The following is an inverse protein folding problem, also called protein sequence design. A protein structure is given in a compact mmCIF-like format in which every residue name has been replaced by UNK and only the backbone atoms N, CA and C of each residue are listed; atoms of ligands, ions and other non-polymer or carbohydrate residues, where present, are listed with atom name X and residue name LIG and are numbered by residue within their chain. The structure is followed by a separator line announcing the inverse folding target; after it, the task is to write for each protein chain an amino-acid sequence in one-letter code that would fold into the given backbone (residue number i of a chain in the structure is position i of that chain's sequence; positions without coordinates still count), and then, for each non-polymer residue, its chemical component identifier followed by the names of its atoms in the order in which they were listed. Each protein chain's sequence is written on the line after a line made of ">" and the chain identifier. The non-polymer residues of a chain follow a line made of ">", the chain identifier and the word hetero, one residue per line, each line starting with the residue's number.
data_IF_360038985677
#
_entry.id   IF_360038985677
#
_cell.length_a   1.000
_cell.length_b   1.000
_cell.length_c   1.000
_cell.angle_alpha   90.00
_cell.angle_beta   90.00
_cell.angle_gamma   90.00
#
_symmetry.space_group_name_H-M   'P 1'
#
loop_
_entity.id
_entity.type
_entity.pdbx_description
1 polymer ?
#
# COMPACT_ATOMS: atom_id res chain seq x y z
N UNK A 1 28.90 46.49 52.93
CA UNK A 1 27.87 45.27 53.25
C UNK A 1 27.76 44.54 52.14
N UNK A 2 27.39 43.32 52.43
CA UNK A 2 27.15 42.09 51.60
C UNK A 2 25.99 42.60 50.38
N UNK A 3 25.23 42.54 49.39
CA UNK A 3 24.31 41.81 48.52
C UNK A 3 24.52 40.80 47.88
N UNK A 4 24.43 39.69 47.37
CA UNK A 4 24.32 38.47 46.55
C UNK A 4 22.85 38.80 45.78
N UNK A 5 23.11 38.28 44.78
CA UNK A 5 21.26 38.06 44.19
C UNK A 5 21.86 37.58 42.78
N UNK A 6 22.09 36.53 42.18
CA UNK A 6 21.87 35.61 40.62
C UNK A 6 20.57 35.68 40.50
N UNK A 7 20.68 35.85 39.04
CA UNK A 7 19.78 34.90 38.54
C UNK A 7 18.68 35.54 36.95
N UNK A 8 19.29 35.06 36.01
CA UNK A 8 18.52 34.60 35.27
C UNK A 8 18.83 34.23 33.66
N UNK A 9 19.30 32.98 33.61
CA UNK A 9 19.81 32.38 32.38
C UNK A 9 18.92 32.15 31.64
N UNK A 10 18.14 33.11 30.61
CA UNK A 10 17.21 32.56 29.53
C UNK A 10 18.16 32.12 28.04
N UNK A 11 18.16 30.54 28.74
CA UNK A 11 18.40 29.94 27.61
C UNK A 11 17.47 29.91 26.15
N UNK A 12 17.61 30.89 25.56
CA UNK A 12 17.42 30.70 23.77
C UNK A 12 17.66 29.84 23.26
N UNK A 13 16.90 28.48 23.21
CA UNK A 13 16.72 27.53 22.36
C UNK A 13 16.64 27.97 20.94
N UNK A 14 17.53 28.96 19.84
CA UNK A 14 17.44 28.88 18.76
C UNK A 14 16.75 27.06 17.81
N UNK A 15 16.10 27.57 17.47
CA UNK A 15 15.19 26.39 16.59
C UNK A 15 15.83 27.22 15.41
N UNK A 16 16.94 26.29 15.22
CA UNK A 16 17.50 26.45 13.68
C UNK A 16 16.62 26.40 12.79
N UNK A 17 16.96 27.26 11.76
CA UNK A 17 16.06 27.33 10.66
C UNK A 17 15.99 25.94 9.33
N UNK A 18 15.16 25.23 9.71
CA UNK A 18 15.32 23.57 8.66
C UNK A 18 15.14 24.39 7.20
N UNK A 19 16.43 24.23 6.86
CA UNK A 19 16.36 24.45 5.30
C UNK A 19 15.51 24.18 4.48
N UNK A 20 15.10 25.21 3.52
CA UNK A 20 13.82 24.55 2.67
C UNK A 20 14.16 23.29 2.03
N UNK A 21 15.11 23.05 1.84
CA UNK A 21 15.70 21.72 1.03
C UNK A 21 15.04 20.78 2.16
N UNK A 22 15.15 20.31 3.22
CA UNK A 22 14.72 19.48 4.51
C UNK A 22 13.20 19.66 4.62
N UNK A 23 12.88 20.91 4.50
CA UNK A 23 11.35 21.02 4.42
C UNK A 23 10.63 20.20 2.92
N UNK A 24 11.03 20.57 1.81
CA UNK A 24 10.59 19.80 0.85
C UNK A 24 10.58 18.40 0.83
N UNK A 25 12.20 17.65 1.38
CA UNK A 25 12.09 16.07 1.55
C UNK A 25 10.75 15.65 2.91
N UNK A 26 10.43 16.28 4.31
CA UNK A 26 9.88 16.19 4.94
C UNK A 26 9.00 16.30 4.37
N UNK A 27 8.26 17.74 3.38
CA UNK A 27 6.98 17.23 2.91
C UNK A 27 6.72 15.53 1.64
N UNK A 28 7.91 15.44 0.92
CA UNK A 28 7.87 14.93 -0.06
C UNK A 28 7.42 13.51 0.86
N UNK A 29 8.14 13.70 1.89
CA UNK A 29 8.10 11.64 2.54
C UNK A 29 6.45 11.76 3.51
N UNK A 30 5.79 13.08 3.66
CA UNK A 30 4.48 12.62 4.47
C UNK A 30 3.68 12.49 3.20
N UNK A 31 4.01 13.15 1.94
CA UNK A 31 2.74 12.26 0.93
C UNK A 31 2.89 11.11 0.38
N UNK A 32 4.48 10.89 0.58
CA UNK A 32 4.15 9.27 -0.27
C UNK A 32 3.71 8.26 1.22
N UNK A 33 2.95 8.76 2.18
CA UNK A 33 3.23 8.13 3.78
C UNK A 33 1.35 7.81 3.54
N UNK A 34 0.84 8.21 2.86
CA UNK A 34 -0.97 7.66 2.85
C UNK A 34 -0.98 6.48 2.64
N UNK A 35 -1.15 6.55 1.29
CA UNK A 35 -1.74 5.07 0.76
C UNK A 35 -0.84 3.50 0.74
N UNK A 36 0.88 3.89 1.15
CA UNK A 36 1.46 3.01 1.51
C UNK A 36 1.57 2.35 2.91
N UNK A 37 1.38 2.98 3.53
CA UNK A 37 0.72 2.82 4.91
C UNK A 37 -0.50 2.13 5.15
N UNK A 38 -1.77 2.83 4.57
CA UNK A 38 -2.90 2.50 4.56
C UNK A 38 -2.79 0.94 3.49
N UNK A 39 -2.37 0.63 2.62
CA UNK A 39 -1.57 -0.76 2.02
C UNK A 39 -1.63 -1.88 3.06
N UNK A 40 -0.26 -1.49 3.43
CA UNK A 40 0.57 -2.12 4.55
C UNK A 40 -0.58 -2.64 5.86
N UNK A 41 -1.38 -1.53 6.46
CA UNK A 41 -2.57 -1.69 7.08
C UNK A 41 -3.54 -3.14 6.99
N UNK A 42 -3.62 -3.22 5.30
CA UNK A 42 -4.46 -4.01 5.24
C UNK A 42 -4.14 -5.28 4.89
N UNK A 43 -2.54 -5.24 5.06
CA UNK A 43 -1.80 -6.59 4.99
C UNK A 43 -1.14 -7.15 3.67
N UNK A 44 -0.76 -5.78 3.04
CA UNK A 44 0.00 -6.03 1.84
C UNK A 44 1.58 -6.33 2.30
N UNK A 45 2.27 -7.08 1.17
CA UNK A 45 3.87 -6.96 1.39
C UNK A 45 4.23 -6.32 0.26
N UNK A 46 5.36 -5.33 0.66
CA UNK A 46 6.32 -4.68 0.10
C UNK A 46 6.90 -5.67 -0.82
N UNK A 47 7.08 -6.01 -1.95
CA UNK A 47 7.92 -7.19 -2.55
C UNK A 47 9.04 -6.14 -3.57
N UNK A 48 10.21 -6.18 -3.32
CA UNK A 48 11.71 -5.53 -4.18
C UNK A 48 11.49 -6.69 -5.48
N UNK A 49 11.08 -6.10 -6.70
CA UNK A 49 11.97 -6.81 -7.74
C UNK A 49 13.14 -6.76 -8.34
N UNK A 50 14.11 -7.87 -8.81
CA UNK A 50 15.11 -7.69 -9.14
C UNK A 50 15.92 -6.56 -9.77
N UNK A 51 14.89 -6.36 -10.88
CA UNK A 51 14.78 -5.48 -11.70
C UNK A 51 14.88 -3.62 -10.78
N UNK A 52 14.67 -3.98 -9.60
CA UNK A 52 14.58 -2.43 -8.45
C UNK A 52 13.11 -2.16 -8.62
N UNK A 53 12.36 -3.19 -9.28
CA UNK A 53 10.66 -2.17 -9.13
C UNK A 53 10.22 -2.93 -7.82
N UNK A 54 9.56 -2.01 -7.16
CA UNK A 54 8.57 -2.31 -5.84
C UNK A 54 6.83 -2.86 -6.06
N UNK A 55 6.90 -3.22 -5.44
CA UNK A 55 5.14 -4.07 -5.85
C UNK A 55 5.08 -4.07 -4.69
N UNK A 56 3.77 -4.29 -4.26
CA UNK A 56 2.88 -4.47 -3.16
C UNK A 56 1.93 -5.46 -3.17
N UNK A 57 1.89 -6.55 -2.56
CA UNK A 57 1.19 -7.97 -2.75
C UNK A 57 0.50 -8.48 -1.84
N UNK A 58 -0.25 -8.05 -1.64
CA UNK A 58 -1.61 -9.14 -0.81
C UNK A 58 -2.17 -10.72 -1.15
N UNK A 59 -1.85 -11.37 -0.25
CA UNK A 59 -2.46 -12.96 -1.10
C UNK A 59 -3.56 -13.10 0.62
N UNK A 60 -4.69 -13.45 -0.10
CA UNK A 60 -6.05 -14.03 0.80
C UNK A 60 -4.91 -15.18 1.67
N UNK A 61 -5.25 -15.37 3.08
CA UNK A 61 -4.98 -16.68 4.04
C UNK A 61 -5.69 -17.65 3.97
N UNK A 62 -7.01 -17.03 3.83
CA UNK A 62 -8.04 -18.23 2.80
C UNK A 62 -8.87 -17.87 1.67
N UNK A 63 -8.73 -18.82 0.98
CA UNK A 63 -9.16 -18.66 -0.49
C UNK A 63 -10.81 -18.78 -0.78
N UNK A 64 -11.27 -19.03 0.58
CA UNK A 64 -12.59 -19.43 0.47
C UNK A 64 -13.32 -18.36 0.92
N UNK A 65 -12.68 -17.56 1.78
CA UNK A 65 -13.29 -15.96 1.95
C UNK A 65 -13.02 -14.98 1.41
N UNK A 66 -11.72 -14.94 0.42
CA UNK A 66 -11.78 -13.88 -0.77
C UNK A 66 -12.28 -14.56 -1.68
N UNK A 67 -12.89 -13.87 -2.81
CA UNK A 67 -13.25 -14.16 -4.27
C UNK A 67 -11.77 -13.78 -5.03
N UNK A 68 -10.93 -12.60 -4.73
CA UNK A 68 -9.81 -12.49 -4.81
C UNK A 68 -8.75 -12.99 -4.14
N UNK A 69 -7.86 -13.94 -4.83
CA UNK A 69 -6.92 -14.66 -3.63
C UNK A 69 -5.41 -14.36 -3.88
N UNK A 70 -5.10 -13.39 -4.82
CA UNK A 70 -4.22 -12.26 -4.54
C UNK A 70 -4.12 -11.11 -5.59
N UNK A 71 -3.64 -9.76 -4.86
CA UNK A 71 -4.05 -8.66 -5.47
C UNK A 71 -2.87 -8.18 -5.21
N UNK A 72 -2.33 -7.88 -6.56
CA UNK A 72 -0.96 -7.12 -6.61
C UNK A 72 -0.71 -5.25 -7.36
N UNK A 73 -0.37 -4.54 -6.43
CA UNK A 73 -0.46 -3.10 -6.74
C UNK A 73 1.16 -2.42 -7.29
N UNK A 74 1.32 -2.10 -8.38
CA UNK A 74 2.62 -1.75 -9.09
C UNK A 74 2.44 -0.17 -9.52
N UNK A 75 3.38 0.60 -9.07
CA UNK A 75 3.44 2.45 -9.51
C UNK A 75 4.09 2.31 -10.76
N UNK A 76 3.03 2.95 -11.67
CA UNK A 76 2.94 3.40 -13.28
C UNK A 76 3.81 4.73 -13.29
N UNK A 77 4.19 4.96 -14.45
CA UNK A 77 4.73 6.25 -14.68
C UNK A 77 6.30 6.74 -14.48
N UNK A 78 7.12 6.74 -15.18
CA UNK A 78 8.43 7.32 -15.01
C UNK A 78 8.57 8.64 -15.64
N UNK A 79 9.69 9.29 -15.38
CA UNK A 79 10.70 9.50 -13.88
C UNK A 79 9.83 9.46 -12.55
N UNK A 80 8.20 9.66 -12.91
CA UNK A 80 7.42 10.01 -11.51
C UNK A 80 6.28 9.75 -11.63
N UNK A 81 6.03 8.50 -10.92
CA UNK A 81 4.80 7.83 -10.69
C UNK A 81 3.62 8.51 -10.39
N UNK A 82 3.28 8.67 -11.36
CA UNK A 82 1.42 9.37 -10.92
C UNK A 82 0.14 8.69 -10.80
N UNK A 83 0.45 7.18 -11.10
CA UNK A 83 -0.46 5.79 -11.65
C UNK A 83 0.03 4.70 -10.54
N UNK A 84 -1.01 4.02 -10.44
CA UNK A 84 -1.28 2.54 -9.91
C UNK A 84 -2.04 1.86 -10.80
N UNK A 85 -1.00 0.51 -11.06
CA UNK A 85 -2.35 -0.79 -11.61
C UNK A 85 -2.51 -1.69 -10.87
N UNK A 86 -3.35 -1.93 -10.39
CA UNK A 86 -3.42 -2.69 -9.63
C UNK A 86 -3.91 -4.48 -10.68
N UNK A 87 -3.50 -5.32 -10.24
CA UNK A 87 -3.85 -6.83 -10.49
C UNK A 87 -4.31 -7.41 -10.12
N UNK A 88 -5.28 -7.93 -9.50
CA UNK A 88 -6.58 -8.76 -9.40
C UNK A 88 -6.64 -10.13 -9.44
N UNK A 89 -6.31 -11.06 -8.74
CA UNK A 89 -6.33 -12.71 -9.59
C UNK A 89 -6.79 -13.01 -8.71
N UNK A 90 -8.11 -14.18 -9.26
CA UNK A 90 -8.01 -15.35 -8.66
C UNK A 90 -7.79 -16.66 -8.80
N UNK A 91 -7.24 -17.48 -7.78
CA UNK A 91 -7.06 -19.31 -8.24
C UNK A 91 -7.08 -19.92 -7.66
N UNK A 92 -7.41 -20.70 -8.15
CA UNK A 92 -7.87 -22.06 -7.72
C UNK A 92 -6.74 -23.20 -7.51
N UNK A 93 -7.13 -23.79 -6.10
CA UNK A 93 -6.03 -25.40 -6.05
C UNK A 93 -6.54 -26.16 -7.69
N UNK A 94 -6.78 -26.88 -8.41
CA UNK A 94 -6.96 -28.12 -8.59
C UNK A 94 -6.26 -29.25 -9.04
N UNK A 95 -6.86 -30.12 -8.03
CA UNK A 95 -5.94 -31.69 -7.15
C UNK A 95 -6.31 -32.59 -8.71
N UNK A 96 -5.20 -32.99 -9.64
CA UNK A 96 -5.31 -33.81 -10.21
C UNK A 96 -5.44 -34.85 -10.19
N UNK A 97 -4.88 -36.54 -10.60
CA UNK A 97 -4.56 -37.51 -10.01
C UNK A 97 -3.42 -37.94 -9.57
N UNK A 98 -2.25 -36.93 -9.90
CA UNK A 98 -1.17 -37.28 -9.28
C UNK A 98 -0.34 -35.95 -9.20
N UNK A 99 -0.82 -34.94 -9.66
CA UNK A 99 -0.15 -33.01 -8.81
C UNK A 99 -0.92 -32.32 -8.70
N UNK A 100 -1.22 -31.48 -7.66
CA UNK A 100 -1.74 -30.27 -7.14
C UNK A 100 -1.65 -29.10 -8.36
N UNK A 101 -2.02 -28.27 -9.16
CA UNK A 101 -2.24 -27.02 -9.86
C UNK A 101 -2.69 -26.38 -9.50
N UNK A 102 -2.15 -24.88 -9.27
CA UNK A 102 -2.93 -23.49 -8.85
C UNK A 102 -3.21 -23.43 -10.48
N UNK A 103 -4.50 -23.25 -10.95
CA UNK A 103 -5.27 -22.32 -11.95
C UNK A 103 -5.37 -21.20 -11.67
N UNK A 104 -5.20 -20.39 -12.46
CA UNK A 104 -5.69 -19.02 -11.91
C UNK A 104 -7.16 -18.86 -13.11
N UNK A 105 -7.85 -18.30 -12.72
CA UNK A 105 -9.56 -18.70 -13.21
C UNK A 105 -10.05 -17.11 -13.51
N UNK A 106 -9.90 -16.00 -12.84
CA UNK A 106 -9.86 -14.79 -13.15
C UNK A 106 -9.00 -13.85 -13.09
N UNK A 107 -8.52 -12.66 -13.63
CA UNK A 107 -7.97 -12.05 -14.09
C UNK A 107 -8.75 -10.45 -13.92
N UNK A 108 -8.60 -9.61 -13.39
CA UNK A 108 -8.88 -7.80 -13.50
C UNK A 108 -7.12 -7.07 -13.41
N UNK A 109 -7.62 -5.90 -14.09
CA UNK A 109 -6.15 -5.19 -14.19
C UNK A 109 -6.72 -3.40 -14.76
N UNK A 110 -6.79 -2.91 -13.24
CA UNK A 110 -7.48 -1.37 -13.31
C UNK A 110 -6.36 -0.57 -13.12
N UNK A 111 -6.12 0.87 -13.53
CA UNK A 111 -5.39 1.88 -13.45
C UNK A 111 -5.91 2.99 -12.50
N UNK A 112 -5.09 3.58 -11.45
CA UNK A 112 -5.75 4.62 -10.90
C UNK A 112 -4.77 5.69 -11.25
N UNK A 113 -5.26 6.61 -11.64
CA UNK A 113 -4.32 8.24 -11.05
C UNK A 113 -4.44 9.11 -10.17
N UNK A 114 -5.60 8.54 -8.71
CA UNK A 114 -5.67 8.76 -7.80
C UNK A 114 -5.39 7.53 -6.65
N UNK A 115 -4.24 8.08 -5.65
CA UNK A 115 -4.20 6.60 -4.69
C UNK A 115 -5.04 6.62 -3.73
N UNK A 116 -5.68 7.75 -3.67
CA UNK A 116 -7.24 7.08 -2.48
C UNK A 116 -8.41 6.61 -2.86
N UNK A 117 -8.74 6.64 -4.67
CA UNK A 117 -9.46 5.97 -5.52
C UNK A 117 -8.85 4.33 -5.27
N UNK A 118 -7.71 4.16 -5.41
CA UNK A 118 -7.02 3.06 -5.62
C UNK A 118 -7.42 2.61 -4.23
N UNK A 119 -6.86 2.66 -2.81
CA UNK A 119 -7.07 2.69 -1.96
C UNK A 119 -8.84 1.92 -1.12
N UNK A 120 -9.76 3.12 -1.74
CA UNK A 120 -10.94 2.53 -2.12
C UNK A 120 -11.19 1.57 -2.41
N UNK A 121 -11.42 1.28 -3.91
CA UNK A 121 -11.47 -0.17 -4.91
C UNK A 121 -10.83 -1.16 -4.19
N UNK A 122 -9.45 -1.01 -3.97
CA UNK A 122 -8.86 -2.31 -3.00
C UNK A 122 -9.68 -2.58 -1.74
N UNK A 123 -10.10 -1.78 -0.77
CA UNK A 123 -11.23 -2.00 0.34
C UNK A 123 -12.04 -2.99 -0.65
N UNK A 124 -12.80 -2.27 -1.11
CA UNK A 124 -14.27 -3.07 -1.57
C UNK A 124 -13.70 -4.33 -2.25
N UNK A 125 -13.01 -4.33 -3.03
CA UNK A 125 -12.53 -5.38 -4.06
C UNK A 125 -12.58 -6.70 -2.56
N UNK A 126 -11.69 -6.65 -2.29
CA UNK A 126 -11.10 -7.17 -0.77
C UNK A 126 -12.11 -7.99 0.04
N UNK A 127 -13.67 -7.57 -0.07
CA UNK A 127 -14.52 -7.76 0.73
C UNK A 127 -15.35 -9.11 -0.16
N UNK A 128 -15.15 -8.91 -0.89
CA UNK A 128 -15.80 -9.65 -2.09
C UNK A 128 -16.06 -10.98 -1.60
N UNK A 129 -16.82 -11.83 -1.79
CA UNK A 129 -16.73 -13.01 -0.97
C UNK A 129 -17.10 -13.87 -2.42
N UNK A 130 -16.45 -15.16 -2.19
CA UNK A 130 -17.05 -15.95 -3.45
C UNK A 130 -18.46 -16.15 -3.75
N UNK A 131 -19.48 -16.37 -2.87
CA UNK A 131 -20.68 -16.64 -3.09
C UNK A 131 -21.30 -15.47 -3.45
N UNK A 132 -21.18 -14.24 -3.02
CA UNK A 132 -21.81 -13.02 -3.66
C UNK A 132 -22.01 -13.42 -4.71
N UNK A 133 -20.80 -13.46 -5.76
CA UNK A 133 -21.32 -13.32 -7.45
C UNK A 133 -22.22 -14.67 -7.80
N UNK A 134 -21.72 -15.54 -7.17
CA UNK A 134 -22.96 -17.11 -7.64
C UNK A 134 -24.34 -16.53 -7.40
N UNK A 135 -24.38 -15.62 -6.58
CA UNK A 135 -26.11 -15.10 -6.39
C UNK A 135 -26.57 -13.74 -7.60
N UNK A 136 -25.71 -13.24 -8.30
CA UNK A 136 -26.20 -12.46 -9.32
C UNK A 136 -25.81 -13.14 -10.35
N UNK A 137 -25.68 -14.20 -10.74
CA UNK A 137 -25.52 -15.04 -11.88
C UNK A 137 -26.83 -15.96 -12.10
N UNK A 138 -27.54 -15.81 -11.29
CA UNK A 138 -28.62 -16.84 -11.28
C UNK A 138 -29.97 -15.96 -11.50
#
# INVERSE_FOLDING_TARGET
>A
MRSLGNTELQTQTHIGDATPRTKIIMMELHAMSSWHDQLLKIGFQKVKSADGAVRYCYEAANRRSSFWTKITVKEVGRPSPDSWQITYARSEIQVGLWKIHSVVNAVDVVVHNNSQKMVEDINEKIKIKPDFLQRISS
#
